data_IF_523528875484
#
_entry.id   IF_523528875484
#
_cell.length_a   1.000
_cell.length_b   1.000
_cell.length_c   1.000
_cell.angle_alpha   90.00
_cell.angle_beta   90.00
_cell.angle_gamma   90.00
#
_symmetry.space_group_name_H-M   'P 1'
#
loop_
_entity.id
_entity.type
_entity.pdbx_description
1 polymer ?
#
# COMPACT_ATOMS: atom_id res chain seq x y z
N UNK A 1 15.03 10.68 20.16
CA UNK A 1 15.88 10.56 18.96
C UNK A 1 15.15 10.55 17.95
N UNK A 2 15.06 11.61 16.69
CA UNK A 2 14.37 11.21 15.33
C UNK A 2 14.88 9.98 14.75
N UNK A 3 14.10 9.44 13.87
CA UNK A 3 14.59 8.46 13.07
C UNK A 3 15.08 9.40 11.61
N UNK A 4 16.59 8.57 12.05
CA UNK A 4 16.93 9.38 10.88
C UNK A 4 16.63 8.64 9.09
N UNK A 5 16.82 7.44 9.21
CA UNK A 5 16.45 6.14 7.76
C UNK A 5 15.17 5.49 7.48
N UNK A 6 14.43 5.48 8.30
CA UNK A 6 13.37 5.21 8.69
C UNK A 6 12.06 6.00 8.32
N UNK A 7 11.38 6.11 7.24
CA UNK A 7 10.64 7.08 7.05
C UNK A 7 8.94 6.10 7.33
N UNK A 8 7.44 7.14 6.66
CA UNK A 8 6.33 6.33 7.36
C UNK A 8 6.32 4.83 6.99
N UNK A 9 7.17 4.27 5.66
CA UNK A 9 6.69 2.95 5.25
C UNK A 9 8.09 2.39 4.27
N UNK A 10 9.13 2.19 5.74
CA UNK A 10 10.48 1.98 5.43
C UNK A 10 11.63 2.40 5.53
N UNK A 11 12.42 2.27 4.60
CA UNK A 11 13.70 3.08 3.82
C UNK A 11 13.61 2.99 2.30
N UNK A 12 13.79 4.11 1.88
CA UNK A 12 13.52 4.10 0.08
C UNK A 12 14.69 5.47 -0.18
N UNK A 13 15.03 5.08 -1.21
CA UNK A 13 16.19 5.84 -2.26
C UNK A 13 16.59 5.47 -2.93
N UNK A 14 17.57 6.26 -3.97
CA UNK A 14 18.06 5.74 -5.04
C UNK A 14 18.96 4.81 -5.05
N UNK A 15 18.67 3.77 -6.21
CA UNK A 15 19.91 2.57 -5.81
C UNK A 15 21.91 3.15 -6.33
N UNK A 16 22.29 3.33 -5.01
CA UNK A 16 23.73 3.53 -5.32
C UNK A 16 24.00 5.00 -4.39
N UNK A 17 23.23 5.41 -4.04
CA UNK A 17 23.01 6.50 -3.09
C UNK A 17 22.73 5.86 -1.74
N UNK A 18 23.37 6.52 -0.74
CA UNK A 18 22.94 6.43 0.95
C UNK A 18 21.25 6.01 0.97
N UNK A 19 20.88 5.26 1.92
CA UNK A 19 21.00 4.58 2.24
C UNK A 19 20.71 2.95 1.08
N UNK A 20 20.46 3.40 -0.09
CA UNK A 20 20.16 1.70 -0.44
C UNK A 20 21.37 1.92 -1.34
N UNK A 21 22.51 1.00 -0.72
CA UNK A 21 23.90 0.84 -0.95
C UNK A 21 23.76 -0.74 -0.65
N UNK A 22 24.81 -1.40 -1.29
CA UNK A 22 24.96 -2.78 -0.76
C UNK A 22 25.99 -3.07 0.71
N UNK A 23 26.85 -2.03 0.78
CA UNK A 23 27.37 -1.72 2.32
C UNK A 23 26.17 -1.34 3.60
N UNK A 24 25.75 -0.59 3.11
CA UNK A 24 24.11 -0.10 4.47
C UNK A 24 23.43 -1.39 4.32
N UNK A 25 23.16 -2.11 3.72
CA UNK A 25 22.42 -3.34 3.20
C UNK A 25 22.66 -4.61 4.32
N UNK A 26 24.03 -4.67 4.08
CA UNK A 26 24.57 -5.45 4.64
C UNK A 26 24.86 -5.40 6.45
N UNK A 27 24.81 -4.02 6.44
CA UNK A 27 24.72 -3.69 8.52
C UNK A 27 23.47 -3.59 8.52
N UNK A 28 22.30 -3.10 7.80
CA UNK A 28 21.37 -3.20 8.17
C UNK A 28 20.88 -5.00 8.14
N UNK A 29 20.76 -6.49 7.90
CA UNK A 29 20.69 -7.12 7.79
C UNK A 29 21.63 -7.83 9.27
N UNK A 30 22.90 -7.28 9.46
CA UNK A 30 23.36 -7.69 10.92
C UNK A 30 22.62 -7.07 12.03
N UNK A 31 22.25 -5.83 11.96
CA UNK A 31 21.70 -4.94 13.09
C UNK A 31 20.48 -5.33 13.18
N UNK A 32 19.53 -5.85 12.19
CA UNK A 32 18.02 -6.38 12.63
C UNK A 32 18.41 -7.67 13.18
N UNK A 33 19.41 -8.75 12.64
CA UNK A 33 19.67 -10.33 12.86
C UNK A 33 20.20 -10.31 14.29
N UNK A 34 21.43 -9.29 14.40
CA UNK A 34 21.53 -8.98 16.00
C UNK A 34 20.70 -8.85 16.88
N UNK A 35 19.24 -8.24 17.19
CA UNK A 35 18.00 -7.98 17.52
C UNK A 35 17.74 -9.05 17.59
N UNK A 36 17.04 -9.65 16.18
CA UNK A 36 16.37 -10.85 16.39
C UNK A 36 17.31 -11.95 17.32
N UNK A 37 18.39 -12.21 17.19
CA UNK A 37 19.01 -12.95 18.27
C UNK A 37 18.99 -12.85 19.37
N UNK A 38 19.14 -11.70 20.07
CA UNK A 38 18.84 -11.07 21.58
C UNK A 38 17.82 -11.30 21.77
N UNK A 39 17.17 -10.76 21.17
CA UNK A 39 15.43 -11.03 21.48
C UNK A 39 14.81 -12.19 21.69
N UNK A 40 15.72 -13.34 21.45
CA UNK A 40 15.05 -14.93 21.12
C UNK A 40 15.22 -15.23 22.19
N UNK A 41 14.21 -15.48 22.81
CA UNK A 41 13.87 -15.59 24.08
C UNK A 41 13.37 -17.55 24.13
N UNK A 42 12.90 -18.44 22.79
CA UNK A 42 12.82 -19.71 22.78
C UNK A 42 13.88 -20.24 22.80
N UNK A 43 14.38 -21.42 23.73
CA UNK A 43 15.71 -22.27 23.64
C UNK A 43 15.42 -23.50 23.05
N UNK A 44 14.37 -23.66 22.22
CA UNK A 44 14.29 -24.45 20.95
C UNK A 44 14.95 -24.01 19.55
N UNK A 45 14.55 -22.68 19.48
CA UNK A 45 14.70 -21.73 18.54
C UNK A 45 16.45 -21.34 18.71
N UNK A 46 16.96 -22.72 17.77
CA UNK A 46 18.61 -22.10 17.82
C UNK A 46 18.90 -21.17 17.11
N UNK A 47 18.51 -20.91 16.06
CA UNK A 47 19.01 -19.50 14.81
C UNK A 47 17.06 -19.71 14.31
N UNK A 48 17.30 -17.56 15.21
CA UNK A 48 15.79 -17.71 14.52
C UNK A 48 15.90 -16.90 13.09
N UNK A 49 15.06 -16.91 12.26
CA UNK A 49 14.89 -16.89 10.91
C UNK A 49 13.76 -15.60 10.48
N UNK A 50 14.18 -15.07 9.45
CA UNK A 50 13.45 -14.21 8.18
C UNK A 50 13.57 -14.52 6.81
N UNK A 51 12.19 -14.16 6.54
CA UNK A 51 11.63 -14.02 5.40
C UNK A 51 12.34 -13.29 3.97
N UNK A 52 12.71 -13.10 3.36
CA UNK A 52 13.47 -12.64 2.17
C UNK A 52 12.59 -12.26 1.28
N UNK A 53 11.66 -11.42 0.38
CA UNK A 53 11.22 -11.28 -0.88
C UNK A 53 11.53 -10.03 -1.16
N UNK A 54 11.23 -10.18 -2.81
CA UNK A 54 11.62 -8.53 -3.08
C UNK A 54 10.44 -8.29 -4.55
N UNK A 55 10.56 -7.05 -5.58
CA UNK A 55 9.74 -6.73 -6.14
C UNK A 55 10.67 -7.47 -7.62
N UNK A 56 10.48 -6.87 -8.68
CA UNK A 56 11.38 -7.04 -10.08
C UNK A 56 11.89 -6.17 -10.19
N UNK A 57 12.39 -5.51 -9.19
CA UNK A 57 13.76 -4.47 -9.91
C UNK A 57 15.01 -5.37 -10.00
N UNK A 58 15.97 -5.07 -10.46
CA UNK A 58 17.15 -5.84 -11.45
C UNK A 58 17.92 -5.54 -9.62
N UNK A 59 18.28 -4.12 -9.06
CA UNK A 59 18.81 -3.75 -8.03
C UNK A 59 18.30 -4.97 -6.23
N UNK A 60 17.24 -5.42 -6.61
CA UNK A 60 16.49 -6.40 -5.78
C UNK A 60 17.45 -7.76 -5.60
N UNK A 61 18.43 -8.05 -6.95
CA UNK A 61 19.39 -8.90 -6.76
C UNK A 61 20.11 -8.83 -5.12
N UNK A 62 20.87 -7.77 -5.88
CA UNK A 62 22.06 -7.06 -4.98
C UNK A 62 21.83 -6.75 -3.53
N UNK A 63 21.05 -6.17 -3.54
CA UNK A 63 20.22 -5.86 -2.50
C UNK A 63 19.67 -7.06 -1.27
N UNK A 64 19.02 -8.07 -1.74
CA UNK A 64 19.05 -9.29 -1.01
C UNK A 64 19.83 -9.75 -1.05
N UNK A 65 21.01 -10.44 -1.34
CA UNK A 65 22.70 -10.93 -1.29
C UNK A 65 23.11 -10.24 0.01
N UNK A 66 22.91 -8.65 -0.28
CA UNK A 66 23.65 -7.82 0.76
C UNK A 66 22.72 -8.07 2.23
N UNK A 67 21.54 -8.10 2.10
CA UNK A 67 20.71 -8.77 3.34
C UNK A 67 21.34 -9.90 4.00
N UNK A 68 20.85 -10.45 3.21
CA UNK A 68 21.79 -12.38 3.33
C UNK A 68 22.92 -12.49 3.98
N UNK A 69 23.83 -11.84 3.44
CA UNK A 69 24.75 -12.18 4.24
C UNK A 69 25.07 -11.32 5.80
N UNK A 70 24.13 -10.48 5.57
CA UNK A 70 24.40 -9.74 7.38
C UNK A 70 23.30 -10.47 7.97
N UNK A 71 22.06 -10.76 7.87
CA UNK A 71 21.87 -11.90 8.66
C UNK A 71 22.15 -13.16 8.83
N UNK A 72 22.84 -13.20 7.96
CA UNK A 72 23.91 -15.05 8.37
C UNK A 72 25.13 -14.62 9.27
N UNK A 73 25.46 -13.57 8.87
CA UNK A 73 26.40 -12.90 10.01
C UNK A 73 26.19 -13.09 11.43
N UNK A 74 25.09 -12.36 11.49
CA UNK A 74 24.36 -12.25 13.04
C UNK A 74 23.81 -13.74 13.32
N UNK A 75 23.85 -14.93 12.63
CA UNK A 75 23.53 -15.95 13.33
C UNK A 75 21.86 -16.03 12.80
N UNK A 76 21.42 -15.94 11.86
CA UNK A 76 20.16 -15.64 11.78
C UNK A 76 19.89 -16.15 10.07
N UNK A 77 19.06 -17.70 10.46
CA UNK A 77 18.49 -18.03 8.74
C UNK A 77 17.58 -17.32 8.10
N UNK A 78 17.76 -17.95 6.97
CA UNK A 78 17.24 -16.92 5.55
C UNK A 78 16.44 -18.07 5.08
N UNK A 79 15.42 -17.37 4.62
CA UNK A 79 14.51 -17.84 3.87
C UNK A 79 13.83 -16.81 2.29
N UNK A 80 14.63 -17.27 1.34
CA UNK A 80 14.89 -16.62 0.16
C UNK A 80 13.51 -16.57 -0.55
N UNK A 81 12.02 -16.13 -1.16
CA UNK A 81 11.14 -16.15 -1.82
C UNK A 81 11.14 -15.63 -3.82
N UNK A 82 12.23 -14.81 -3.56
CA UNK A 82 12.60 -14.29 -4.94
C UNK A 82 11.20 -13.18 -5.28
N UNK A 83 11.16 -12.83 -6.28
CA UNK A 83 10.34 -11.80 -6.38
C UNK A 83 8.57 -12.53 -6.22
N UNK A 84 7.94 -11.76 -4.93
CA UNK A 84 6.69 -11.65 -4.48
C UNK A 84 6.22 -10.38 -4.21
N UNK A 85 4.41 -10.81 -3.90
CA UNK A 85 3.61 -9.25 -3.29
C UNK A 85 4.80 -8.93 -1.92
N UNK A 86 4.47 -7.60 -1.66
CA UNK A 86 5.02 -7.42 -0.20
C UNK A 86 3.48 -8.10 0.78
N UNK A 87 2.84 -7.86 0.30
CA UNK A 87 1.32 -8.70 1.48
C UNK A 87 1.70 -10.15 1.55
N UNK A 88 2.38 -10.98 0.44
CA UNK A 88 3.06 -12.49 0.09
C UNK A 88 3.59 -12.87 1.71
N UNK A 89 4.75 -11.59 1.59
CA UNK A 89 6.14 -12.20 2.35
C UNK A 89 5.51 -11.69 4.01
N UNK A 90 5.16 -10.56 4.07
CA UNK A 90 3.57 -10.67 5.75
C UNK A 90 2.93 -12.47 5.75
N UNK A 91 2.55 -12.67 5.06
CA UNK A 91 1.98 -13.62 5.10
C UNK A 91 2.18 -15.62 4.98
N UNK A 92 3.91 -15.43 4.11
CA UNK A 92 5.06 -16.03 4.59
C UNK A 92 5.62 -16.35 5.87
N UNK A 93 5.77 -15.07 6.36
CA UNK A 93 6.32 -14.73 8.17
C UNK A 93 5.82 -15.52 8.74
N UNK A 94 4.14 -15.16 8.78
CA UNK A 94 3.69 -15.82 9.88
C UNK A 94 3.08 -17.35 9.37
N UNK A 95 3.17 -17.77 8.25
CA UNK A 95 2.40 -18.90 8.26
C UNK A 95 4.18 -20.34 8.30
N UNK A 96 5.59 -19.65 8.06
CA UNK A 96 6.87 -20.05 8.61
C UNK A 96 7.32 -20.21 9.59
N UNK A 97 6.28 -19.18 10.63
CA UNK A 97 6.43 -18.72 11.79
C UNK A 97 8.20 -17.96 11.99
N UNK A 98 8.61 -17.23 11.18
CA UNK A 98 9.61 -16.28 10.53
C UNK A 98 9.72 -15.46 11.97
N UNK A 99 10.87 -14.74 12.66
CA UNK A 99 10.85 -13.69 13.51
C UNK A 99 10.78 -12.61 12.83
N UNK A 100 10.57 -12.26 11.66
CA UNK A 100 10.63 -11.16 10.70
C UNK A 100 10.68 -11.26 9.03
N UNK A 101 9.86 -10.33 8.38
CA UNK A 101 9.42 -10.20 7.05
C UNK A 101 10.25 -9.05 6.47
N UNK A 102 11.18 -9.57 5.55
CA UNK A 102 11.96 -8.34 4.66
C UNK A 102 11.22 -8.13 3.50
N UNK A 103 11.08 -7.02 2.65
CA UNK A 103 10.63 -7.02 1.66
C UNK A 103 11.42 -5.74 0.84
N UNK A 104 12.35 -5.96 -0.59
CA UNK A 104 12.90 -5.18 -0.81
C UNK A 104 12.24 -4.62 -1.89
N UNK A 105 11.49 -3.58 -1.76
CA UNK A 105 11.02 -2.84 -2.82
C UNK A 105 10.55 -1.02 -2.75
N UNK A 106 10.41 -0.46 -3.75
CA UNK A 106 9.97 0.70 -3.66
C UNK A 106 8.48 1.25 -4.20
N UNK A 107 7.91 0.36 -3.92
CA UNK A 107 6.43 -0.05 -4.07
C UNK A 107 6.10 0.70 -5.73
N UNK A 108 5.62 1.99 -6.01
CA UNK A 108 5.00 2.50 -7.12
C UNK A 108 6.09 3.24 -7.55
N UNK A 109 7.44 3.53 -7.19
CA UNK A 109 8.37 4.50 -7.77
C UNK A 109 8.54 3.56 -8.95
N UNK A 110 9.73 4.54 -9.87
CA UNK A 110 10.28 3.76 -11.19
C UNK A 110 11.46 3.10 -10.23
N UNK A 111 11.76 2.42 -11.45
CA UNK A 111 13.31 1.50 -10.68
C UNK A 111 14.62 1.96 -10.50
N UNK A 112 14.52 2.57 -10.73
CA UNK A 112 15.75 3.64 -10.21
C UNK A 112 16.16 3.50 -8.99
N UNK A 113 14.94 3.74 -8.26
CA UNK A 113 14.88 3.87 -6.67
C UNK A 113 14.70 2.11 -6.50
N UNK A 114 14.84 1.75 -4.95
CA UNK A 114 14.83 0.66 -4.18
C UNK A 114 14.39 1.04 -2.71
N UNK A 115 14.09 0.19 -1.85
CA UNK A 115 13.94 0.00 -0.65
C UNK A 115 13.98 -1.08 0.46
N UNK A 116 13.33 -1.29 1.86
CA UNK A 116 13.12 -1.91 2.33
C UNK A 116 12.24 -1.90 3.49
N UNK A 117 11.15 -2.71 3.53
CA UNK A 117 9.94 -2.74 4.41
C UNK A 117 10.48 -4.20 5.60
N UNK A 118 10.06 -4.00 6.81
CA UNK A 118 9.63 -5.00 7.69
C UNK A 118 8.98 -5.40 8.25
N UNK A 119 8.55 -6.56 8.43
CA UNK A 119 7.45 -6.65 9.52
C UNK A 119 7.74 -8.22 10.26
N UNK A 120 6.60 -8.00 11.37
CA UNK A 120 7.03 -8.37 12.50
C UNK A 120 6.58 -10.05 12.50
N UNK A 121 6.92 -10.98 13.39
CA UNK A 121 6.14 -12.77 13.19
C UNK A 121 4.89 -12.95 12.73
N UNK A 122 4.16 -11.57 13.61
CA UNK A 122 2.47 -11.81 13.15
C UNK A 122 2.43 -11.43 11.71
N UNK A 123 3.58 -10.83 10.73
CA UNK A 123 3.18 -9.93 9.46
C UNK A 123 2.45 -8.63 9.14
N UNK A 124 2.73 -7.21 10.14
CA UNK A 124 2.63 -6.49 10.69
C UNK A 124 3.69 -5.49 10.86
N UNK A 125 3.63 -4.56 10.02
CA UNK A 125 4.35 -3.78 10.52
C UNK A 125 5.16 -3.31 11.68
N UNK A 126 6.58 -3.09 11.58
CA UNK A 126 6.89 -3.12 13.00
C UNK A 126 6.52 -2.05 14.05
N UNK A 127 7.26 -2.35 15.36
CA UNK A 127 6.68 -0.21 15.94
C UNK A 127 7.89 0.21 15.93
N UNK A 128 7.67 1.44 16.01
CA UNK A 128 8.75 2.97 16.08
C UNK A 128 10.02 2.31 17.48
N UNK A 129 9.53 1.64 18.58
CA UNK A 129 10.48 1.16 18.87
C UNK A 129 11.73 0.60 18.23
N UNK A 130 11.01 -0.77 17.76
CA UNK A 130 11.44 -1.27 16.93
C UNK A 130 12.88 -0.91 15.79
N UNK A 131 11.85 0.05 15.14
CA UNK A 131 13.08 0.77 13.87
C UNK A 131 14.07 1.50 14.99
N UNK A 132 13.69 2.62 15.39
CA UNK A 132 14.71 3.27 16.35
C UNK A 132 15.94 2.53 16.94
N UNK A 133 15.26 0.85 17.51
CA UNK A 133 16.72 -0.03 18.12
C UNK A 133 17.54 -0.43 17.06
N UNK A 134 16.85 -0.93 15.51
CA UNK A 134 17.76 -0.78 14.28
C UNK A 134 18.64 0.19 13.69
N UNK A 135 18.39 1.49 14.02
CA UNK A 135 18.83 2.17 13.50
C UNK A 135 20.01 2.68 14.55
N UNK A 136 20.03 2.69 16.24
CA UNK A 136 21.58 2.45 16.91
C UNK A 136 22.30 1.35 16.64
N UNK A 137 21.48 0.29 16.44
CA UNK A 137 22.40 -0.96 16.09
C UNK A 137 23.17 -0.86 14.39
N UNK A 138 22.99 -0.14 13.92
CA UNK A 138 23.55 0.36 12.62
C UNK A 138 24.94 1.13 12.82
N UNK A 139 24.88 1.87 13.69
CA UNK A 139 26.14 2.34 13.92
C UNK A 139 27.44 1.32 14.58
N UNK A 140 27.09 0.20 14.92
CA UNK A 140 27.95 -0.58 15.62
C UNK A 140 28.85 -1.37 14.55
N UNK A 141 29.97 -1.88 14.71
CA UNK A 141 30.73 -2.47 13.87
C UNK A 141 30.19 -4.20 13.51
N UNK A 142 30.08 -4.57 12.38
CA UNK A 142 29.74 -5.66 12.41
C UNK A 142 30.76 -6.64 13.16
N UNK A 143 30.46 -7.77 14.22
CA UNK A 143 31.12 -8.81 14.60
C UNK A 143 29.97 -10.39 14.37
N UNK A 144 30.76 -10.68 13.15
CA UNK A 144 30.32 -12.21 13.05
C UNK A 144 30.23 -12.91 14.10
N UNK A 145 29.45 -13.70 14.23
CA UNK A 145 28.99 -14.78 15.19
C UNK A 145 30.07 -16.18 14.99
N UNK A 146 30.49 -17.19 15.78
CA UNK A 146 31.24 -17.77 15.72
C UNK A 146 30.95 -18.71 14.62
N UNK A 147 31.65 -19.61 13.55
CA UNK A 147 31.57 -20.34 12.46
C UNK A 147 30.56 -21.26 12.68
N UNK A 148 30.42 -22.37 13.65
CA UNK A 148 29.02 -23.20 14.11
C UNK A 148 27.85 -22.43 14.43
N UNK A 149 28.05 -21.02 14.39
CA UNK A 149 27.12 -20.74 15.12
C UNK A 149 25.61 -19.45 13.79
N UNK A 150 26.69 -19.90 12.42
CA UNK A 150 26.45 -18.62 11.31
C UNK A 150 24.94 -19.55 11.33
N UNK A 151 24.14 -18.80 10.48
CA UNK A 151 22.94 -18.93 9.99
C UNK A 151 22.90 -19.45 8.52
N UNK A 152 22.00 -19.69 7.59
CA UNK A 152 21.96 -20.58 6.84
C UNK A 152 20.94 -19.84 5.71
N UNK A 153 21.04 -19.79 4.41
CA UNK A 153 19.85 -19.44 3.25
C UNK A 153 19.29 -20.60 2.73
N UNK A 154 18.03 -20.36 2.69
CA UNK A 154 17.20 -21.37 1.88
C UNK A 154 16.30 -21.18 0.63
N UNK A 155 16.33 -21.41 -0.03
CA UNK A 155 15.00 -20.76 -1.11
C UNK A 155 13.66 -21.94 -0.92
N UNK A 156 12.81 -20.57 -1.13
CA UNK A 156 11.69 -21.42 -0.45
C UNK A 156 10.39 -21.49 -2.05
N UNK A 157 10.90 -22.77 -2.47
CA UNK A 157 10.45 -22.55 -3.97
C UNK A 157 9.17 -22.92 -4.24
N UNK A 158 8.07 -23.30 -3.24
CA UNK A 158 6.33 -23.53 -3.06
C UNK A 158 5.78 -21.71 -2.61
N UNK A 159 6.87 -21.11 -2.21
CA UNK A 159 6.16 -19.64 -1.50
C UNK A 159 4.99 -19.62 -2.71
N UNK A 160 5.32 -19.33 -3.77
CA UNK A 160 4.18 -18.49 -4.68
C UNK A 160 2.82 -19.41 -4.69
N UNK A 161 3.19 -21.18 -4.78
CA UNK A 161 1.93 -21.77 -4.34
C UNK A 161 1.49 -21.69 -3.17
N UNK A 162 1.72 -21.45 -2.06
CA UNK A 162 1.11 -21.18 -0.83
C UNK A 162 0.50 -19.80 -0.86
N UNK A 163 1.28 -18.45 -1.14
CA UNK A 163 0.23 -17.15 -1.46
C UNK A 163 -0.89 -17.18 -2.36
N UNK A 164 -0.75 -17.87 -3.57
CA UNK A 164 -2.37 -18.46 -4.22
C UNK A 164 -2.97 -18.58 -3.81
N UNK A 165 -2.73 -20.14 -2.89
CA UNK A 165 -3.70 -20.73 -2.27
C UNK A 165 -4.66 -19.98 -0.95
N UNK A 166 -3.41 -19.17 -0.34
CA UNK A 166 -4.09 -18.21 0.72
C UNK A 166 -4.88 -16.98 -0.09
N UNK A 167 -4.44 -16.00 -0.93
CA UNK A 167 -5.15 -15.62 -1.55
C UNK A 167 -6.78 -16.09 -2.06
N UNK A 168 -7.12 -17.03 -2.54
CA UNK A 168 -7.64 -17.67 -3.08
C UNK A 168 -9.14 -18.64 -2.20
N UNK A 169 -8.27 -18.66 -0.75
CA UNK A 169 -9.15 -19.10 0.39
C UNK A 169 -9.81 -17.79 1.17
N UNK A 170 -9.89 -16.37 0.67
CA UNK A 170 -10.06 -15.62 1.05
C UNK A 170 -11.89 -15.23 0.30
N UNK A 171 -11.77 -16.16 -0.84
CA UNK A 171 -12.82 -16.00 -1.78
C UNK A 171 -13.75 -17.02 -1.25
N UNK A 172 -14.97 -16.71 -1.09
CA UNK A 172 -16.12 -18.04 -0.67
C UNK A 172 -16.26 -19.23 -2.02
N UNK A 173 -15.91 -20.24 -1.61
CA UNK A 173 -16.15 -21.35 -2.38
C UNK A 173 -17.53 -21.56 -2.59
N UNK A 174 -18.51 -21.16 -2.43
CA UNK A 174 -20.18 -20.85 -3.38
C UNK A 174 -19.98 -20.24 -4.16
N UNK A 175 -18.84 -18.99 -4.61
CA UNK A 175 -18.89 -17.75 -5.54
C UNK A 175 -17.90 -18.63 -6.48
N UNK A 176 -17.53 -18.15 -7.48
CA UNK A 176 -16.73 -18.23 -8.78
C UNK A 176 -16.71 -16.68 -10.19
N UNK A 177 -15.80 -16.47 -10.55
CA UNK A 177 -15.46 -15.52 -11.33
C UNK A 177 -15.89 -16.34 -12.70
N UNK A 178 -16.46 -16.86 -13.01
CA UNK A 178 -17.06 -17.88 -13.79
C UNK A 178 -17.96 -16.61 -14.79
N UNK A 179 -17.62 -16.27 -16.26
CA UNK A 179 -18.21 -15.56 -17.13
C UNK A 179 -17.44 -13.86 -16.99
N UNK A 180 -16.99 -14.40 -16.13
CA UNK A 180 -16.38 -12.55 -16.65
C UNK A 180 -15.03 -12.39 -16.97
N UNK A 181 -14.61 -12.01 -18.03
CA UNK A 181 -13.76 -11.15 -18.28
C UNK A 181 -12.51 -10.11 -17.91
N UNK A 182 -11.69 -10.41 -17.56
CA UNK A 182 -10.80 -9.40 -16.89
C UNK A 182 -9.80 -8.88 -17.49
N UNK A 183 -9.10 -8.18 -17.50
CA UNK A 183 -7.69 -6.81 -17.73
C UNK A 183 -6.95 -7.10 -16.40
N UNK A 184 -5.93 -7.63 -16.34
CA UNK A 184 -5.19 -7.49 -15.04
C UNK A 184 -4.27 -6.97 -15.76
N UNK A 185 -3.38 -5.97 -14.89
CA UNK A 185 -2.58 -4.92 -14.81
C UNK A 185 -1.24 -5.25 -14.01
N UNK A 186 -0.32 -6.01 -14.27
CA UNK A 186 0.77 -6.29 -12.97
C UNK A 186 2.01 -5.34 -13.01
N UNK A 187 1.76 -4.25 -13.58
CA UNK A 187 3.19 -3.07 -13.30
C UNK A 187 4.27 -3.74 -13.93
N UNK A 188 4.02 -4.78 -14.26
CA UNK A 188 5.45 -5.74 -14.61
C UNK A 188 6.58 -5.72 -13.35
N UNK A 189 5.56 -5.80 -12.18
CA UNK A 189 6.09 -6.02 -10.81
C UNK A 189 5.75 -7.42 -10.25
N UNK A 190 6.33 -7.76 -8.75
CA UNK A 190 5.33 -8.52 -8.00
C UNK A 190 4.68 -9.38 -7.90
N UNK A 191 3.42 -8.88 -8.88
CA UNK A 191 2.05 -10.06 -8.67
C UNK A 191 1.88 -10.50 -9.98
N UNK A 192 3.09 -10.09 -11.10
CA UNK A 192 3.41 -11.11 -12.38
C UNK A 192 2.86 -12.56 -12.57
N UNK A 193 3.25 -13.27 -11.48
CA UNK A 193 2.89 -14.97 -11.93
C UNK A 193 2.32 -15.14 -10.30
N UNK A 194 1.82 -14.46 -9.68
CA UNK A 194 0.81 -14.99 -8.56
C UNK A 194 -0.69 -14.59 -9.28
N UNK A 195 -1.06 -13.06 -9.42
CA UNK A 195 -2.07 -12.76 -10.07
C UNK A 195 -2.85 -13.73 -10.57
N UNK A 196 -2.14 -13.65 -12.26
CA UNK A 196 -2.95 -14.24 -13.37
C UNK A 196 -3.58 -15.36 -13.12
N UNK A 197 -2.75 -16.45 -12.10
CA UNK A 197 -2.94 -17.71 -12.09
C UNK A 197 -4.30 -17.91 -11.16
N UNK A 198 -4.39 -16.71 -9.81
CA UNK A 198 -5.32 -16.74 -8.84
C UNK A 198 -6.81 -16.66 -9.67
N UNK A 199 -7.08 -15.24 -10.48
CA UNK A 199 -8.08 -15.08 -11.04
C UNK A 199 -8.64 -16.35 -12.07
N UNK A 200 -7.50 -16.91 -13.02
CA UNK A 200 -7.66 -18.00 -13.53
C UNK A 200 -8.52 -19.17 -13.31
N UNK A 201 -7.65 -19.41 -11.78
CA UNK A 201 -7.86 -20.43 -10.65
C UNK A 201 -9.90 -20.38 -10.26
N UNK A 202 -10.03 -19.22 -9.95
CA UNK A 202 -11.34 -18.67 -9.85
C UNK A 202 -12.45 -18.76 -10.52
N UNK A 203 -11.83 -19.00 -12.24
CA UNK A 203 -12.90 -19.25 -13.52
C UNK A 203 -12.56 -18.25 -14.52
N UNK A 204 -12.16 -16.75 -13.96
CA UNK A 204 -12.27 -15.77 -15.37
C UNK A 204 -11.05 -16.22 -16.62
N UNK A 205 -12.07 -15.60 -17.35
CA UNK A 205 -11.09 -15.13 -18.58
C UNK A 205 -10.24 -14.05 -18.33
N UNK A 206 -8.90 -14.18 -18.06
CA UNK A 206 -7.88 -13.23 -17.99
C UNK A 206 -7.04 -12.53 -19.15
N UNK A 207 -7.00 -11.62 -19.33
CA UNK A 207 -6.06 -11.06 -20.27
C UNK A 207 -4.77 -10.11 -19.71
N UNK A 208 -3.80 -10.19 -20.03
CA UNK A 208 -2.87 -9.90 -19.04
C UNK A 208 -1.67 -8.68 -19.78
N UNK A 209 -1.63 -7.58 -18.84
CA UNK A 209 -0.32 -6.71 -19.18
C UNK A 209 0.67 -6.23 -18.15
N UNK A 210 1.29 -5.97 -18.29
CA UNK A 210 2.26 -5.91 -17.33
C UNK A 210 3.14 -6.76 -16.53
N UNK A 211 3.12 -8.36 -17.71
CA UNK A 211 3.56 -9.51 -16.54
C UNK A 211 4.92 -9.66 -17.43
N UNK A 212 5.67 -9.03 -18.09
CA UNK A 212 6.86 -9.59 -18.10
C UNK A 212 7.70 -8.21 -17.76
N UNK A 213 8.60 -8.51 -16.68
CA UNK A 213 9.44 -7.79 -15.72
C UNK A 213 10.98 -8.63 -16.72
N UNK A 214 11.74 -7.13 -17.29
CA UNK A 214 12.88 -7.22 -17.50
C UNK A 214 13.82 -6.45 -16.71
N UNK A 215 13.22 -6.07 -15.46
CA UNK A 215 14.44 -5.55 -13.91
C UNK A 215 14.46 -4.11 -13.81
N UNK A 216 13.80 -3.59 -15.16
CA UNK A 216 13.97 -2.40 -15.57
C UNK A 216 12.93 -1.39 -15.80
N UNK A 217 11.73 -2.22 -16.24
CA UNK A 217 10.07 -1.64 -16.78
C UNK A 217 9.12 -1.63 -15.77
N UNK A 218 9.20 -1.71 -14.38
CA UNK A 218 8.58 -1.98 -13.19
C UNK A 218 8.21 -0.35 -12.96
N UNK A 219 6.41 -0.81 -13.30
CA UNK A 219 5.58 1.14 -12.84
C UNK A 219 6.16 1.53 -13.96
N UNK A 220 6.33 1.23 -15.32
CA UNK A 220 6.75 1.83 -16.52
C UNK A 220 5.75 2.02 -17.20
N UNK A 221 5.04 2.86 -17.25
CA UNK A 221 3.53 3.36 -18.07
C UNK A 221 2.46 2.23 -17.83
N UNK A 222 2.49 1.22 -17.47
CA UNK A 222 1.50 0.40 -16.59
C UNK A 222 1.30 0.53 -15.25
N UNK A 223 -0.07 -0.35 -14.75
CA UNK A 223 -0.13 -0.52 -13.11
C UNK A 223 -0.78 0.89 -12.48
N UNK A 224 -1.09 0.93 -11.34
CA UNK A 224 -1.84 1.72 -10.71
C UNK A 224 -1.71 3.00 -10.89
N UNK A 225 -0.94 3.47 -10.84
CA UNK A 225 -0.70 5.11 -10.92
C UNK A 225 -0.61 5.46 -12.41
N UNK A 226 -0.67 4.36 -13.49
CA UNK A 226 -0.81 4.73 -14.89
C UNK A 226 -2.27 4.20 -15.58
N UNK A 227 -3.64 3.73 -15.24
CA UNK A 227 -4.19 3.62 -15.75
C UNK A 227 -4.85 3.60 -17.01
N UNK A 228 -4.10 4.68 -17.34
CA UNK A 228 -4.69 4.85 -18.79
C UNK A 228 -4.49 3.55 -19.69
N UNK A 229 -3.34 2.75 -19.75
CA UNK A 229 -2.91 1.52 -20.66
C UNK A 229 -4.22 0.64 -20.15
N UNK A 230 -4.29 0.47 -18.94
CA UNK A 230 -5.52 -1.07 -18.77
C UNK A 230 -6.53 -0.26 -19.40
N UNK A 231 -6.85 0.73 -18.91
CA UNK A 231 -8.35 1.63 -19.66
C UNK A 231 -8.38 1.18 -20.84
N UNK A 232 -7.55 1.70 -22.15
CA UNK A 232 -7.87 1.64 -23.33
C UNK A 232 -7.83 -0.21 -23.59
N UNK A 233 -7.32 -1.22 -22.76
CA UNK A 233 -7.38 -2.69 -23.10
C UNK A 233 -8.67 -3.14 -22.17
N UNK A 234 -8.99 -2.58 -21.74
CA UNK A 234 -10.07 -2.53 -20.92
C UNK A 234 -11.71 -2.79 -21.88
N UNK A 235 -11.69 -1.24 -22.63
CA UNK A 235 -12.23 -1.32 -23.86
C UNK A 235 -12.05 -1.74 -25.58
N UNK A 236 -10.67 -2.24 -25.41
CA UNK A 236 -10.15 -2.78 -26.64
C UNK A 236 -10.71 -4.41 -26.61
N UNK A 237 -10.48 -4.84 -25.64
CA UNK A 237 -11.09 -6.38 -25.16
C UNK A 237 -12.47 -6.75 -25.02
N UNK A 238 -13.10 -5.31 -24.95
CA UNK A 238 -14.38 -5.50 -23.98
C UNK A 238 -14.62 -6.35 -22.98
N UNK A 239 -13.63 -6.32 -22.20
CA UNK A 239 -13.57 -6.93 -20.85
C UNK A 239 -14.70 -6.88 -19.82
N UNK A 240 -15.17 -7.37 -18.99
CA UNK A 240 -16.21 -6.60 -18.34
C UNK A 240 -15.25 -5.69 -16.68
N UNK A 241 -14.54 -5.91 -16.66
CA UNK A 241 -13.30 -5.10 -15.58
C UNK A 241 -11.81 -4.81 -16.06
N UNK A 242 -11.27 -4.47 -15.67
CA UNK A 242 -9.66 -4.00 -15.47
C UNK A 242 -9.42 -3.88 -13.72
N UNK A 243 -8.29 -4.65 -13.45
CA UNK A 243 -7.60 -4.94 -12.69
C UNK A 243 -6.41 -4.05 -12.34
N UNK A 244 -5.55 -2.95 -12.23
CA UNK A 244 -3.85 -2.65 -12.06
C UNK A 244 -3.50 -2.90 -10.59
N UNK A 245 -2.55 -3.26 -10.77
CA UNK A 245 -1.79 -3.18 -9.48
C UNK A 245 -0.75 -2.44 -9.27
N UNK A 246 0.23 -2.18 -8.69
CA UNK A 246 1.48 -1.16 -8.40
C UNK A 246 2.54 -2.34 -7.99
N UNK A 247 3.85 -2.08 -8.10
CA UNK A 247 4.77 -2.96 -8.20
C UNK A 247 5.01 -3.98 -7.63
N UNK A 248 4.70 -3.62 -6.07
CA UNK A 248 4.85 -4.70 -5.36
C UNK A 248 3.57 -4.99 -4.31
N UNK A 249 2.41 -4.74 -4.88
CA UNK A 249 1.09 -5.29 -5.30
C UNK A 249 0.27 -5.13 -3.59
N UNK A 250 0.64 -4.03 -3.39
CA UNK A 250 0.09 -3.34 -2.04
C UNK A 250 -1.26 -2.84 -2.38
N UNK A 251 -1.13 -2.17 -3.55
CA UNK A 251 -2.08 -0.99 -4.42
C UNK A 251 -3.27 -1.22 -5.25
N UNK A 252 -4.17 -0.93 -5.53
CA UNK A 252 -5.21 -1.34 -6.48
C UNK A 252 -5.78 -0.61 -7.11
N UNK A 253 -6.10 -0.09 -8.81
CA UNK A 253 -7.13 0.55 -8.71
C UNK A 253 -8.02 -0.38 -9.96
N UNK A 254 -9.25 -0.23 -10.33
CA UNK A 254 -9.64 -1.02 -11.04
C UNK A 254 -10.56 -0.11 -12.12
N UNK A 255 -10.77 -0.45 -13.49
CA UNK A 255 -11.54 -0.13 -14.39
C UNK A 255 -13.25 -0.73 -14.72
N UNK A 256 -13.58 -0.09 -14.86
CA UNK A 256 -15.13 -0.50 -15.02
C UNK A 256 -15.59 -0.93 -16.76
N UNK A 257 -16.31 -1.66 -17.44
CA UNK A 257 -16.74 -1.68 -18.55
C UNK A 257 -17.03 -0.68 -19.68
N UNK A 258 -16.97 0.36 -19.01
CA UNK A 258 -17.70 1.89 -19.85
C UNK A 258 -15.84 3.03 -19.84
N UNK A 259 -14.76 2.10 -18.98
CA UNK A 259 -13.38 2.81 -18.95
C UNK A 259 -13.51 4.40 -17.69
N UNK A 260 -14.33 3.69 -17.14
CA UNK A 260 -14.57 4.73 -15.69
C UNK A 260 -13.01 4.01 -14.76
N UNK A 261 -12.29 5.04 -14.37
CA UNK A 261 -10.97 4.83 -13.05
C UNK A 261 -11.72 4.25 -11.76
N UNK A 262 -11.53 3.11 -10.94
CA UNK A 262 -12.39 3.36 -9.96
C UNK A 262 -11.08 3.11 -8.49
N UNK A 263 -10.96 4.19 -7.94
CA UNK A 263 -10.27 4.42 -7.15
C UNK A 263 -10.14 3.53 -5.70
N UNK A 264 -9.10 3.65 -5.14
CA UNK A 264 -9.47 3.09 -3.87
C UNK A 264 -10.63 3.71 -3.00
N UNK A 265 -10.91 5.00 -2.48
CA UNK A 265 -12.29 5.30 -1.84
C UNK A 265 -13.40 4.94 -2.28
N UNK A 266 -13.37 4.21 -3.68
CA UNK A 266 -15.10 4.15 -4.24
C UNK A 266 -14.55 2.36 -4.20
N UNK A 267 -13.56 1.41 -3.86
CA UNK A 267 -13.55 0.02 -4.05
C UNK A 267 -13.77 -0.21 -2.67
N UNK A 268 -13.33 0.61 -1.88
CA UNK A 268 -13.88 0.36 0.00
C UNK A 268 -15.06 1.07 0.23
N UNK A 269 -16.00 1.89 -0.95
CA UNK A 269 -17.52 1.85 -0.68
C UNK A 269 -17.92 0.42 -1.16
N UNK A 270 -17.73 -0.02 -2.22
CA UNK A 270 -18.44 -0.94 -2.28
C UNK A 270 -18.06 -2.20 -1.97
N UNK A 271 -17.06 -2.71 -1.41
CA UNK A 271 -16.91 -3.07 -0.15
C UNK A 271 -17.93 -3.51 0.97
N UNK A 272 -17.64 -2.13 1.82
CA UNK A 272 -18.48 -1.64 2.89
C UNK A 272 -19.75 -2.08 2.96
N UNK A 273 -20.71 -1.62 2.10
CA UNK A 273 -21.92 -2.12 0.87
C UNK A 273 -22.41 -3.43 1.31
N UNK A 274 -21.70 -4.21 0.74
CA UNK A 274 -21.65 -5.34 0.37
C UNK A 274 -21.68 -6.40 1.69
N UNK A 275 -20.54 -5.84 2.67
CA UNK A 275 -20.62 -6.80 4.08
C UNK A 275 -22.09 -5.57 4.98
N UNK A 276 -22.54 -4.58 4.84
CA UNK A 276 -23.24 -4.02 5.79
C UNK A 276 -24.83 -4.67 5.29
N UNK A 277 -24.86 -4.78 3.85
CA UNK A 277 -26.12 -5.72 3.56
C UNK A 277 -26.01 -6.99 3.86
N UNK A 278 -24.70 -7.82 3.83
CA UNK A 278 -24.91 -9.17 4.82
C UNK A 278 -24.78 -9.24 6.09
N UNK A 279 -24.85 -7.91 6.82
CA UNK A 279 -24.31 -8.04 8.10
C UNK A 279 -23.16 -8.13 8.87
N UNK A 280 -22.40 -8.52 7.95
CA UNK A 280 -20.97 -8.62 7.96
C UNK A 280 -20.20 -7.72 8.47
N UNK A 281 -20.22 -6.41 8.11
CA UNK A 281 -19.86 -4.97 8.29
C UNK A 281 -19.47 -4.82 10.15
N UNK A 282 -18.15 -4.79 10.79
CA UNK A 282 -17.57 -4.61 11.46
C UNK A 282 -17.16 -3.35 12.27
N UNK A 283 -18.23 -2.74 12.70
CA UNK A 283 -18.24 -1.48 12.82
C UNK A 283 -18.29 -0.53 11.83
N UNK A 284 -17.63 0.47 11.43
CA UNK A 284 -17.10 1.32 10.18
C UNK A 284 -16.27 1.14 9.06
N UNK A 285 -15.85 2.20 8.72
CA UNK A 285 -14.89 2.13 7.54
C UNK A 285 -13.85 3.61 8.19
N UNK A 286 -12.50 3.66 8.11
CA UNK A 286 -11.32 4.32 8.54
C UNK A 286 -10.95 4.49 7.04
N UNK A 287 -11.21 6.01 6.39
CA UNK A 287 -10.53 6.61 5.40
C UNK A 287 -9.19 7.46 6.14
N UNK A 288 -8.67 8.34 5.09
CA UNK A 288 -7.94 9.82 5.21
C UNK A 288 -7.80 10.91 5.18
N UNK A 289 -7.50 11.36 5.82
CA UNK A 289 -7.55 12.86 5.47
C UNK A 289 -7.68 12.96 3.43
N UNK A 290 -7.37 12.40 2.57
CA UNK A 290 -7.33 12.59 1.36
C UNK A 290 -8.59 11.69 0.88
N UNK A 291 -9.43 10.84 1.96
CA UNK A 291 -10.78 10.34 1.18
C UNK A 291 -11.61 11.43 1.00
N UNK A 292 -12.24 10.99 -0.44
CA UNK A 292 -12.86 12.05 -1.17
C UNK A 292 -14.41 12.02 -0.54
N UNK A 293 -15.01 13.29 -0.25
CA UNK A 293 -15.94 13.89 0.80
C UNK A 293 -17.13 12.87 0.27
N UNK A 294 -17.33 12.88 -1.24
CA UNK A 294 -18.62 12.27 -1.92
C UNK A 294 -19.08 10.47 -0.85
N UNK A 295 -17.33 9.73 -0.69
CA UNK A 295 -17.41 8.55 -0.45
C UNK A 295 -17.63 8.58 1.44
N UNK A 296 -17.43 9.53 1.68
CA UNK A 296 -18.29 9.76 3.50
C UNK A 296 -19.47 10.28 3.33
N UNK A 297 -20.17 10.99 2.59
CA UNK A 297 -21.54 10.74 2.24
C UNK A 297 -21.97 10.03 2.17
N UNK A 298 -21.69 8.85 1.13
CA UNK A 298 -22.51 7.61 0.67
C UNK A 298 -22.19 6.78 1.89
N UNK A 299 -21.02 6.67 2.88
CA UNK A 299 -21.01 6.17 3.60
C UNK A 299 -22.00 6.41 4.60
N UNK A 300 -22.16 7.60 5.28
CA UNK A 300 -23.51 7.96 6.15
C UNK A 300 -24.66 7.72 5.39
N UNK A 301 -24.99 7.93 4.31
CA UNK A 301 -26.32 7.67 3.75
C UNK A 301 -26.87 6.37 3.96
N UNK A 302 -25.47 5.46 3.99
CA UNK A 302 -25.70 4.06 4.30
C UNK A 302 -25.96 3.55 5.71
N UNK A 303 -25.70 4.45 6.68
CA UNK A 303 -25.28 4.88 8.12
C UNK A 303 -24.30 3.35 8.16
N UNK A 304 -23.08 3.49 7.65
CA UNK A 304 -21.91 3.40 7.75
C UNK A 304 -21.07 4.57 8.64
N UNK A 305 -20.59 3.90 9.68
CA UNK A 305 -19.79 4.97 10.76
C UNK A 305 -18.33 5.18 9.74
N UNK A 306 -18.28 6.92 9.92
CA UNK A 306 -16.89 6.87 8.86
C UNK A 306 -15.74 7.72 10.05
N UNK A 307 -14.99 7.28 10.01
CA UNK A 307 -13.85 7.80 10.61
C UNK A 307 -12.21 8.31 9.39
N UNK A 308 -12.03 9.59 9.57
CA UNK A 308 -10.84 10.01 9.21
C UNK A 308 -9.41 10.12 9.54
N UNK A 309 -8.35 9.87 9.12
CA UNK A 309 -6.93 9.21 9.87
C UNK A 309 -6.08 10.33 9.32
N UNK A 310 -5.05 10.41 9.70
CA UNK A 310 -3.59 11.33 9.25
C UNK A 310 -3.72 10.24 8.08
N UNK A 311 -2.87 10.68 7.01
CA UNK A 311 -2.47 9.94 5.48
C UNK A 311 -1.31 9.10 5.62
N UNK A 312 -1.38 7.42 5.36
CA UNK A 312 -0.52 6.72 5.55
C UNK A 312 -1.38 5.59 6.05
N UNK A 313 -1.05 4.47 5.41
CA UNK A 313 -1.75 3.04 5.97
C UNK A 313 -1.44 2.84 7.44
N UNK A 314 -0.05 3.08 7.84
CA UNK A 314 -0.21 2.99 9.22
C UNK A 314 -1.13 3.40 10.05
N UNK A 315 -2.12 4.52 9.58
CA UNK A 315 -2.80 5.48 10.79
C UNK A 315 -4.13 4.80 10.60
N UNK A 316 -3.86 4.42 9.26
CA UNK A 316 -5.73 4.16 8.92
C UNK A 316 -5.35 2.22 9.67
N UNK A 317 -4.24 1.32 9.74
CA UNK A 317 -4.11 0.23 10.55
C UNK A 317 -4.54 0.74 12.50
N UNK A 318 -3.52 1.02 12.55
CA UNK A 318 -3.74 1.73 13.94
C UNK A 318 -5.13 2.13 14.41
N UNK A 319 -5.71 2.48 13.85
CA UNK A 319 -7.00 3.24 13.88
C UNK A 319 -8.49 1.79 13.92
N UNK A 320 -8.12 1.31 13.12
CA UNK A 320 -9.00 0.16 12.63
C UNK A 320 -8.80 -0.96 13.84
N UNK A 321 -7.27 -0.80 14.66
CA UNK A 321 -7.13 -2.12 15.47
C UNK A 321 -7.68 -1.30 16.66
N UNK A 322 -7.35 0.41 16.61
CA UNK A 322 -8.40 0.91 18.47
C UNK A 322 -9.73 0.62 18.22
N UNK A 323 -10.29 1.01 17.10
CA UNK A 323 -12.01 0.97 16.87
C UNK A 323 -12.57 -0.63 16.80
N UNK A 324 -11.33 -1.37 16.78
CA UNK A 324 -12.02 -2.84 16.09
C UNK A 324 -12.98 -2.99 15.09
N UNK A 325 -12.49 -2.61 13.70
CA UNK A 325 -13.24 -2.62 13.10
C UNK A 325 -11.71 -3.36 11.70
N UNK A 326 -12.94 -3.64 10.84
CA UNK A 326 -12.11 -4.53 9.80
C UNK A 326 -11.95 -4.14 8.37
N UNK A 327 -12.30 -2.92 7.91
CA UNK A 327 -12.14 -1.91 6.56
C UNK A 327 -11.70 -0.50 6.95
N UNK A 328 -10.80 -0.69 6.00
CA UNK A 328 -10.14 0.57 5.77
C UNK A 328 -9.31 1.32 4.14
N UNK A 329 -8.67 2.20 4.22
CA UNK A 329 -8.21 2.55 3.00
C UNK A 329 -7.70 3.26 2.46
N UNK A 330 -7.44 3.95 1.51
CA UNK A 330 -6.80 5.38 0.76
C UNK A 330 -7.02 5.70 -0.55
N UNK A 331 -7.11 6.61 -0.83
CA UNK A 331 -7.50 6.68 -2.53
C UNK A 331 -6.96 5.96 -3.45
N UNK A 332 -5.43 6.36 -3.19
CA UNK A 332 -4.24 5.08 -3.63
C UNK A 332 -4.52 3.56 -3.66
N UNK A 333 -5.35 3.18 -3.57
CA UNK A 333 -5.89 2.13 -3.71
C UNK A 333 -5.40 1.13 -2.51
N UNK A 334 -4.80 1.25 -1.72
CA UNK A 334 -4.36 0.97 -0.13
C UNK A 334 -4.97 0.25 0.65
N UNK A 335 -5.88 -0.97 0.47
CA UNK A 335 -6.98 -1.43 1.08
C UNK A 335 -6.78 -2.34 2.12
N UNK A 336 -7.23 -2.14 3.33
CA UNK A 336 -7.07 -2.90 4.57
C UNK A 336 -8.67 -3.51 4.68
N UNK A 337 -8.06 -5.01 4.68
CA UNK A 337 -9.56 -5.85 5.08
C UNK A 337 -8.90 -7.08 6.34
N UNK A 338 -8.85 -6.36 7.34
CA UNK A 338 -8.22 -7.33 8.49
C UNK A 338 -9.07 -8.60 8.62
N UNK A 339 -9.97 -8.56 8.77
CA UNK A 339 -10.48 -10.07 7.79
C UNK A 339 -10.06 -11.33 7.49
N UNK A 340 -8.80 -10.30 6.25
CA UNK A 340 -8.70 -11.37 5.44
C UNK A 340 -7.22 -11.42 5.35
N UNK A 341 -6.71 -10.28 6.00
CA UNK A 341 -5.04 -9.70 6.26
C UNK A 341 -5.15 -8.65 7.45
N UNK A 342 -3.10 -9.01 7.67
CA UNK A 342 -2.99 -7.82 8.30
C UNK A 342 -2.41 -6.74 7.66
N UNK A 343 -2.23 -6.56 6.33
CA UNK A 343 -1.66 -5.65 5.97
C UNK A 343 -2.65 -5.39 4.57
N UNK A 344 -1.92 -4.44 3.63
CA UNK A 344 -2.81 -3.98 2.51
C UNK A 344 -2.42 -5.01 1.71
N UNK A 345 -3.08 -5.88 0.84
CA UNK A 345 -3.07 -6.61 -0.08
C UNK A 345 -4.23 -6.55 -1.32
N UNK A 346 -2.87 -5.75 -2.80
CA UNK A 346 -3.77 -5.75 -3.61
C UNK A 346 -4.99 -6.62 -4.40
N UNK A 347 -4.44 -7.91 -4.32
CA UNK A 347 -4.90 -8.90 -4.68
C UNK A 347 -6.46 -9.63 -3.67
N UNK A 348 -6.22 -9.66 -2.75
CA UNK A 348 -7.32 -9.97 -1.64
C UNK A 348 -8.41 -8.79 -1.99
N UNK A 349 -7.40 -7.38 -1.77
CA UNK A 349 -8.91 -6.00 -1.86
C UNK A 349 -9.56 -6.43 -3.01
N UNK A 350 -8.87 -6.79 -4.61
CA UNK A 350 -9.88 -7.02 -5.75
C UNK A 350 -10.45 -8.28 -5.81
N UNK A 351 -10.34 -9.34 -4.75
CA UNK A 351 -11.41 -10.63 -4.60
C UNK A 351 -12.31 -10.21 -3.68
N UNK A 352 -12.37 -9.34 -2.78
CA UNK A 352 -13.20 -8.75 -1.69
C UNK A 352 -14.13 -7.86 -2.76
N UNK A 353 -13.69 -6.98 -3.48
CA UNK A 353 -14.67 -6.44 -4.71
C UNK A 353 -15.03 -7.12 -5.60
N UNK A 354 -14.72 -8.14 -5.81
CA UNK A 354 -15.49 -9.24 -6.77
C UNK A 354 -16.36 -10.08 -6.15
N UNK A 355 -16.13 -10.12 -4.86
CA UNK A 355 -16.90 -11.19 -4.15
C UNK A 355 -18.31 -10.09 -3.78
N UNK A 356 -17.85 -8.60 -3.12
CA UNK A 356 -19.31 -7.79 -3.21
C UNK A 356 -20.03 -7.67 -4.50
N UNK A 357 -19.60 -7.25 -5.71
CA UNK A 357 -20.14 -7.56 -6.94
C UNK A 357 -20.88 -9.13 -6.91
N UNK A 358 -20.41 -10.21 -6.48
CA UNK A 358 -21.54 -11.19 -6.67
C UNK A 358 -22.46 -11.03 -6.17
N UNK A 359 -22.18 -10.81 -4.56
CA UNK A 359 -22.81 -11.00 -3.10
C UNK A 359 -24.15 -9.94 -4.25
N UNK A 360 -23.88 -8.59 -4.40
CA UNK A 360 -24.47 -7.50 -4.88
C UNK A 360 -25.33 -7.86 -6.30
N UNK A 361 -25.21 -8.82 -7.46
CA UNK A 361 -25.67 -9.03 -8.85
C UNK A 361 -25.20 -7.71 -9.55
N UNK A 362 -24.49 -7.14 -9.38
CA UNK A 362 -24.04 -5.93 -10.02
C UNK A 362 -22.71 -5.35 -10.73
N UNK A 363 -22.61 -5.46 -11.80
CA UNK A 363 -21.11 -4.69 -12.36
C UNK A 363 -20.58 -3.67 -11.98
N UNK A 364 -18.89 -3.33 -11.77
CA UNK A 364 -18.47 -2.42 -10.99
C UNK A 364 -18.94 -0.86 -11.05
N UNK A 365 -19.31 -0.85 -12.65
CA UNK A 365 -20.25 0.33 -13.06
C UNK A 365 -21.54 0.56 -12.26
N UNK A 366 -22.11 -0.38 -11.88
CA UNK A 366 -23.57 0.10 -11.00
C UNK A 366 -23.38 -0.08 -9.87
N UNK A 367 -22.23 -0.79 -9.17
CA UNK A 367 -21.78 -0.70 -8.11
C UNK A 367 -21.31 0.67 -7.66
N UNK A 368 -20.79 1.83 -8.73
CA UNK A 368 -19.90 2.91 -8.16
C UNK A 368 -20.88 4.06 -8.81
N UNK A 369 -21.56 3.89 -9.76
CA UNK A 369 -22.39 5.36 -10.56
C UNK A 369 -23.15 5.75 -9.44
N UNK A 370 -23.94 5.81 -8.40
CA UNK A 370 -24.30 7.06 -7.88
C UNK A 370 -23.90 7.48 -6.38
N UNK A 371 -22.15 7.13 -6.81
CA UNK A 371 -21.01 7.94 -5.61
C UNK A 371 -20.30 8.23 -6.93
N UNK A 372 -20.28 9.48 -7.19
CA UNK A 372 -19.38 9.89 -8.35
C UNK A 372 -18.31 10.57 -7.13
N UNK A 373 -17.02 10.47 -7.33
CA UNK A 373 -16.11 11.66 -6.56
C UNK A 373 -16.15 12.82 -6.92
N UNK A 374 -16.54 13.97 -6.03
CA UNK A 374 -16.44 15.39 -6.42
C UNK A 374 -15.06 16.18 -6.58
N UNK A 375 -15.22 16.54 -7.64
CA UNK A 375 -13.99 17.03 -8.22
C UNK A 375 -12.90 17.79 -7.08
N UNK A 376 -11.93 17.26 -7.40
CA UNK A 376 -10.36 17.79 -6.40
C UNK A 376 -9.86 18.24 -6.88
N UNK A 377 -9.11 19.53 -6.34
CA UNK A 377 -7.64 20.39 -6.86
C UNK A 377 -7.02 20.92 -5.96
N UNK A 378 -5.76 20.41 -6.15
CA UNK A 378 -4.81 19.96 -5.26
C UNK A 378 -3.40 21.37 -5.89
N UNK A 379 -3.15 22.40 -5.41
CA UNK A 379 -2.18 23.02 -5.50
C UNK A 379 -1.43 22.97 -4.45
N UNK A 380 0.47 22.89 -5.22
CA UNK A 380 1.61 23.00 -4.32
C UNK A 380 1.83 24.08 -4.40
N UNK A 381 2.33 24.73 -3.27
CA UNK A 381 2.78 26.11 -3.08
C UNK A 381 3.94 25.94 -2.48
N UNK A 382 5.27 26.30 -2.99
CA UNK A 382 6.68 25.76 -2.62
C UNK A 382 7.08 26.96 -1.78
N UNK A 383 7.40 26.67 -0.59
CA UNK A 383 8.07 27.66 0.35
C UNK A 383 9.79 27.42 1.18
N UNK A 384 10.40 28.72 1.38
CA UNK A 384 11.32 28.64 1.94
C UNK A 384 11.61 28.43 3.36
N UNK A 385 10.22 28.84 3.85
CA UNK A 385 10.01 28.70 5.49
C UNK A 385 8.80 27.71 6.27
N UNK A 386 9.16 27.50 7.23
CA UNK A 386 8.34 26.89 7.82
C UNK A 386 7.17 27.96 8.22
N UNK A 387 5.91 27.56 8.15
CA UNK A 387 4.71 28.84 8.32
C UNK A 387 3.39 28.00 9.31
N UNK A 388 3.58 28.43 10.13
CA UNK A 388 2.36 28.00 10.91
C UNK A 388 1.03 28.16 10.46
N UNK A 389 0.69 27.58 10.04
CA UNK A 389 -0.66 27.61 9.39
C UNK A 389 -2.02 27.26 9.86
N UNK A 390 -1.72 27.23 11.27
CA UNK A 390 -3.13 27.10 11.60
C UNK A 390 -2.98 28.35 12.52
N UNK A 391 -2.43 29.16 13.01
CA UNK A 391 -2.10 30.51 13.69
C UNK A 391 -2.17 31.51 12.88
N UNK A 392 -1.77 31.15 11.64
CA UNK A 392 -1.97 32.25 10.57
C UNK A 392 -3.32 32.87 10.03
N UNK A 393 -3.33 34.34 11.02
CA UNK A 393 -4.40 34.94 10.52
C UNK A 393 -5.08 35.29 9.27
N UNK A 394 -4.24 35.60 8.27
CA UNK A 394 -4.46 35.92 7.05
C UNK A 394 -4.93 34.42 6.38
N UNK A 395 -4.33 33.45 6.55
CA UNK A 395 -5.01 32.34 5.37
C UNK A 395 -6.17 31.73 6.32
N UNK A 396 -6.19 31.59 7.56
CA UNK A 396 -7.35 31.15 8.18
C UNK A 396 -8.89 31.77 7.98
N UNK A 397 -8.78 33.44 8.20
CA UNK A 397 -9.76 34.49 7.24
C UNK A 397 -9.94 33.57 5.54
N UNK A 398 -9.34 33.37 5.12
CA UNK A 398 -9.25 33.14 3.88
C UNK A 398 -10.09 31.51 3.67
N UNK A 399 -9.32 30.86 4.35
CA UNK A 399 -10.09 29.41 4.08
C UNK A 399 -11.75 29.95 4.79
N UNK A 400 -11.45 30.29 6.26
CA UNK A 400 -13.33 30.73 6.65
C UNK A 400 -14.28 31.22 5.24
N UNK A 401 -13.81 32.02 5.08
CA UNK A 401 -14.45 32.91 3.77
C UNK A 401 -15.03 31.67 2.81
N UNK A 402 -13.98 30.73 2.19
CA UNK A 402 -13.82 29.47 1.55
C UNK A 402 -15.06 28.97 1.83
N UNK A 403 -14.64 27.91 3.10
CA UNK A 403 -15.22 27.06 3.85
C UNK A 403 -16.85 27.53 3.67
N UNK A 404 -17.06 29.03 4.03
CA UNK A 404 -18.53 29.42 3.70
C UNK A 404 -19.35 29.36 3.07
N UNK A 405 -18.25 29.68 1.71
CA UNK A 405 -18.84 29.52 -0.01
C UNK A 405 -19.50 27.54 -0.41
N UNK A 406 -18.25 27.10 0.42
CA UNK A 406 -18.59 25.47 -0.32
C UNK A 406 -19.66 25.30 0.42
N UNK A 407 -19.74 25.56 1.94
CA UNK A 407 -20.72 25.07 2.83
C UNK A 407 -20.69 23.44 2.68
N UNK A 408 -21.80 22.81 3.21
CA UNK A 408 -21.71 21.36 2.99
C UNK A 408 -21.22 20.73 1.66
N UNK A 409 -20.79 21.43 0.97
CA UNK A 409 -20.80 20.99 -0.40
C UNK A 409 -19.40 20.52 -0.95
N UNK A 410 -18.44 21.21 -0.06
CA UNK A 410 -17.37 20.72 -0.38
C UNK A 410 -16.06 21.36 1.23
N UNK A 411 -15.45 21.07 0.78
CA UNK A 411 -14.09 21.09 2.24
C UNK A 411 -12.81 21.30 1.59
N UNK A 412 -12.08 22.03 2.53
CA UNK A 412 -10.30 22.89 2.23
C UNK A 412 -9.47 21.45 3.12
N UNK A 413 -8.49 21.24 2.42
CA UNK A 413 -7.45 20.68 3.42
C UNK A 413 -6.22 21.18 2.81
N UNK A 414 -5.56 21.98 4.31
CA UNK A 414 -4.39 22.54 3.72
C UNK A 414 -3.05 22.21 4.86
N UNK A 415 -2.05 21.47 4.25
CA UNK A 415 -1.27 20.86 5.09
C UNK A 415 0.36 21.22 4.96
N UNK A 416 1.40 20.97 5.55
CA UNK A 416 3.04 20.91 4.71
C UNK A 416 2.98 19.41 4.07
N UNK A 417 3.92 19.51 3.19
CA UNK A 417 4.45 18.57 3.01
C UNK A 417 5.97 17.90 3.83
N UNK A 418 4.81 16.24 3.79
CA UNK A 418 6.47 15.68 4.82
C UNK A 418 7.33 15.35 4.17
N UNK A 419 8.12 15.39 2.71
CA UNK A 419 8.99 15.43 2.44
C UNK A 419 9.38 15.89 1.70
N UNK A 420 8.96 17.57 0.87
CA UNK A 420 9.73 18.63 0.22
C UNK A 420 9.20 19.89 0.79
N UNK A 421 9.66 20.88 0.90
CA UNK A 421 9.62 22.38 1.28
C UNK A 421 8.35 22.71 0.13
N UNK A 422 7.10 22.19 0.48
CA UNK A 422 5.90 22.71 -0.05
C UNK A 422 5.05 22.62 0.76
N UNK A 423 3.61 23.56 0.66
CA UNK A 423 2.39 23.35 1.43
C UNK A 423 1.39 23.47 0.25
N UNK A 424 0.66 22.10 0.51
CA UNK A 424 -0.67 21.19 -0.03
C UNK A 424 -1.72 21.88 -0.43
N UNK A 425 -2.33 22.77 -0.52
CA UNK A 425 -3.83 23.43 -0.69
C UNK A 425 -4.05 22.14 -1.66
N UNK A 426 -5.50 21.73 -0.90
CA UNK A 426 -6.70 21.15 -1.29
C UNK A 426 -8.03 21.47 -0.89
N UNK A 427 -8.72 21.62 -1.96
CA UNK A 427 -10.00 21.68 -2.46
C UNK A 427 -10.78 20.36 -2.82
N UNK A 428 -11.95 20.09 -2.39
CA UNK A 428 -12.91 19.03 -3.04
C UNK A 428 -14.82 20.07 -3.24
N UNK A 429 -15.32 19.47 -3.94
CA UNK A 429 -16.68 19.60 -3.65
C UNK A 429 -17.18 19.24 -4.80
N UNK A 430 -18.72 19.65 -5.10
CA UNK A 430 -19.87 19.61 -5.94
C UNK A 430 -19.50 19.72 -7.54
N UNK A 431 -19.09 21.10 -7.32
CA UNK A 431 -18.66 22.24 -8.35
C UNK A 431 -17.58 22.24 -9.03
N UNK A 432 -16.77 21.71 -10.41
CA UNK A 432 -15.14 22.00 -10.43
C UNK A 432 -14.73 23.50 -10.95
N UNK A 433 -15.70 23.85 -11.14
CA UNK A 433 -14.98 26.00 -11.33
C UNK A 433 -15.35 26.47 -9.70
N UNK A 434 -16.04 26.37 -8.59
CA UNK A 434 -15.73 26.79 -7.39
C UNK A 434 -14.55 25.96 -7.02
N UNK A 435 -14.18 24.69 -6.98
CA UNK A 435 -13.22 24.47 -6.00
C UNK A 435 -11.82 24.71 -7.26
N UNK A 436 -11.71 25.19 -7.78
CA UNK A 436 -10.51 25.20 -8.63
C UNK A 436 -10.30 26.69 -8.02
N UNK A 437 -11.42 27.82 -8.15
CA UNK A 437 -11.52 29.03 -7.54
C UNK A 437 -11.12 29.04 -6.36
N UNK A 438 -11.80 28.71 -5.38
CA UNK A 438 -11.18 28.29 -3.68
C UNK A 438 -10.31 28.02 -3.68
N UNK A 439 -9.28 26.90 -4.62
CA UNK A 439 -7.67 25.97 -4.04
C UNK A 439 -7.38 27.49 -4.42
N UNK A 440 -7.59 28.30 -5.71
CA UNK A 440 -6.08 29.42 -6.17
C UNK A 440 -6.84 30.82 -5.31
N UNK A 441 -7.66 30.90 -4.91
CA UNK A 441 -7.92 31.31 -3.16
C UNK A 441 -6.71 32.01 -2.49
N UNK A 442 -7.01 29.83 -1.53
CA UNK A 442 -6.34 29.84 -0.63
C UNK A 442 -4.73 29.68 -1.22
N UNK A 443 -4.78 29.58 -2.36
CA UNK A 443 -3.07 29.01 -2.76
C UNK A 443 -2.57 30.45 -2.76
N UNK A 444 -3.11 32.06 -3.21
CA UNK A 444 -2.82 33.35 -3.11
C UNK A 444 -2.47 33.40 -1.74
N UNK A 445 -3.67 33.20 -0.82
CA UNK A 445 -2.64 33.17 0.68
C UNK A 445 -2.10 33.15 1.20
N UNK A 446 -1.35 31.77 0.81
CA UNK A 446 -0.69 31.19 1.07
C UNK A 446 1.08 31.58 0.70
N UNK A 447 1.37 32.09 -0.65
CA UNK A 447 2.29 32.96 -1.53
C UNK A 447 2.41 33.76 -0.69
N UNK A 448 1.42 34.39 -0.29
CA UNK A 448 1.72 36.26 0.21
C UNK A 448 2.14 35.76 1.69
N UNK A 449 2.33 34.60 2.27
CA UNK A 449 2.82 34.58 3.09
C UNK A 449 4.37 33.85 3.57
N UNK A 450 4.74 33.35 2.14
CA UNK A 450 5.87 32.42 1.89
C UNK A 450 7.15 33.61 1.36
#
# INVERSE_FOLDING_TARGET
MTRQFFGTDGIRGVVGQDPITPDFFIRLGFAIGSILVKNNTDKKIKHPSVVIGKDTRVSGYMLESALEAGFIAAGVDVYLTGPMPTPAIAYLTKALRSQAGIVISASHNPFPDNGVKIFSEAGEKLPDAFEMEVELALNQPIQTVLPHDLGKAKRIDDAPAQYIKFCKSTFPESLNLRGLKIVLDCAHGATYHVAPKIFSELGAEVITLGNEPDGFNINLNVGSTNPQTIKEATLKHKADLGIAFDGDGDRVVMIDHLGHVVDGDQLVLVIARALKQNNQLKGGVVGTLMTNMAIEKALNDLSIGFVRTHVGDRYVLETLLEKGWSIGGENSGHILTLDQHSTGDAIIASLQVLKSLRLLNQSLYEATKDSPLYPQVLINVETSKKIDLENNKSIQDVIKIVESKLNDKGRVLLRPSGTEPKIRVMVEGEDLKEVKFAAEQIAKAVEAEV
#
